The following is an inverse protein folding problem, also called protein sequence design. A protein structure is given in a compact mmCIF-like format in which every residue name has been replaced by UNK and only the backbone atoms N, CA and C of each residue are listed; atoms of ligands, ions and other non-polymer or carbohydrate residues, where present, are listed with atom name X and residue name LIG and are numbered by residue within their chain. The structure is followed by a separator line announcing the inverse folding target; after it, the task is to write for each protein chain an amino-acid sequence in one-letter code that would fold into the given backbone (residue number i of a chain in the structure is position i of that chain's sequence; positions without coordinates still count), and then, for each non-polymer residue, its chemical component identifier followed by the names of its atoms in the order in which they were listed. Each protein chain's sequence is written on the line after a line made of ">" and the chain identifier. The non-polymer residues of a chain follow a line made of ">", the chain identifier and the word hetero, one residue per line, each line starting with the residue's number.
data_IF_481821506106
#
_entry.id   IF_481821506106
#
_cell.length_a   1.000
_cell.length_b   1.000
_cell.length_c   1.000
_cell.angle_alpha   90.00
_cell.angle_beta   90.00
_cell.angle_gamma   90.00
#
_symmetry.space_group_name_H-M   'P 1'
#
loop_
_entity.id
_entity.type
_entity.pdbx_description
1 polymer ?
#
# COMPACT_ATOMS: atom_id res chain seq x y z
N UNK A 1 37.00 -14.04 20.77
CA UNK A 1 35.93 -13.72 19.98
C UNK A 1 37.02 -13.57 18.68
N UNK A 2 36.48 -13.58 17.99
CA UNK A 2 36.97 -13.36 16.44
C UNK A 2 36.47 -11.73 16.26
N UNK A 3 37.51 -10.83 16.07
CA UNK A 3 36.79 -9.63 15.75
C UNK A 3 36.28 -9.70 14.15
N UNK A 4 35.09 -9.78 13.82
CA UNK A 4 34.67 -9.81 12.21
C UNK A 4 35.55 -8.35 11.40
N UNK A 5 36.52 -8.80 10.25
CA UNK A 5 37.06 -7.66 9.73
C UNK A 5 35.54 -6.73 9.45
N UNK A 6 36.51 -5.25 8.97
CA UNK A 6 35.79 -3.98 8.63
C UNK A 6 34.67 -4.38 6.93
N UNK A 7 35.42 -4.99 6.30
CA UNK A 7 35.12 -5.51 5.32
C UNK A 7 34.31 -6.64 5.40
N UNK A 8 33.89 -7.38 6.48
CA UNK A 8 32.84 -8.43 6.80
C UNK A 8 31.76 -7.69 7.06
N UNK A 9 31.61 -6.67 7.83
CA UNK A 9 30.41 -5.73 7.94
C UNK A 9 29.93 -5.12 6.94
N UNK A 10 31.06 -4.55 5.82
CA UNK A 10 30.46 -3.93 4.59
C UNK A 10 29.63 -4.44 3.69
N UNK A 11 30.02 -6.16 3.89
CA UNK A 11 29.35 -7.44 2.60
C UNK A 11 28.02 -7.81 3.48
N UNK A 12 27.59 -6.86 4.46
CA UNK A 12 26.25 -7.04 4.56
C UNK A 12 25.54 -6.53 3.36
N UNK A 13 24.71 -6.94 1.96
CA UNK A 13 24.43 -5.79 1.08
C UNK A 13 23.23 -5.60 1.96
N UNK A 14 23.56 -3.99 1.86
CA UNK A 14 22.85 -2.93 2.23
C UNK A 14 21.15 -3.24 2.19
N UNK A 15 20.45 -3.34 3.22
CA UNK A 15 18.93 -3.64 3.22
C UNK A 15 18.57 -2.58 3.23
N UNK A 16 17.36 -2.52 2.24
CA UNK A 16 16.34 -1.32 2.50
C UNK A 16 15.95 -1.47 3.45
N UNK A 17 15.48 -0.24 4.13
CA UNK A 17 14.62 -0.23 5.12
C UNK A 17 13.40 0.42 4.62
N UNK A 18 12.53 0.03 4.93
CA UNK A 18 10.94 0.30 5.06
C UNK A 18 10.33 0.63 5.83
N UNK A 19 9.16 1.86 6.05
CA UNK A 19 8.56 1.94 7.11
C UNK A 19 7.35 1.18 6.21
N UNK A 20 6.23 1.19 7.44
CA UNK A 20 5.01 0.74 6.64
C UNK A 20 3.97 1.14 7.32
N UNK A 21 2.74 1.40 7.07
CA UNK A 21 1.27 1.96 7.53
C UNK A 21 0.09 1.20 7.49
N UNK A 22 -0.95 1.40 8.58
CA UNK A 22 -2.38 0.38 8.03
C UNK A 22 -3.10 1.62 8.11
N UNK A 23 -4.35 1.27 7.66
CA UNK A 23 -5.90 1.96 8.06
C UNK A 23 -6.70 1.42 7.00
N UNK A 24 -7.94 1.35 7.08
CA UNK A 24 -9.18 0.86 6.75
C UNK A 24 -10.21 2.09 6.66
N UNK A 25 -10.86 1.80 5.27
CA UNK A 25 -11.91 2.33 4.94
C UNK A 25 -13.53 1.38 4.39
N UNK A 26 -14.65 1.76 4.81
CA UNK A 26 -15.88 1.10 4.40
C UNK A 26 -16.14 1.75 3.01
N UNK A 27 -16.05 1.10 2.36
CA UNK A 27 -17.14 1.13 1.11
C UNK A 27 -17.69 0.37 -0.05
N UNK A 28 -18.74 0.90 -0.78
CA UNK A 28 -19.52 0.18 -2.02
C UNK A 28 -18.88 -0.39 -2.83
N UNK A 29 -18.41 -1.85 -3.18
CA UNK A 29 -18.36 -2.55 -4.13
C UNK A 29 -19.52 -2.75 -5.36
N UNK A 30 -19.57 -2.88 -6.33
CA UNK A 30 -20.20 -3.45 -7.27
C UNK A 30 -19.53 -3.65 -8.53
N UNK A 31 -19.43 -4.85 -9.25
CA UNK A 31 -18.84 -5.73 -10.52
C UNK A 31 -19.98 -5.78 -11.58
N UNK A 32 -20.85 -5.06 -12.01
CA UNK A 32 -21.89 -5.88 -12.73
C UNK A 32 -21.82 -6.51 -13.82
N UNK A 33 -20.42 -6.91 -14.26
CA UNK A 33 -19.89 -7.76 -15.05
C UNK A 33 -19.28 -9.44 -14.65
N UNK A 34 -19.68 -9.68 -12.88
CA UNK A 34 -19.33 -10.80 -12.28
C UNK A 34 -19.59 -11.89 -12.94
N UNK A 35 -18.78 -12.89 -13.46
CA UNK A 35 -19.41 -14.81 -13.98
C UNK A 35 -20.28 -15.35 -13.28
N UNK A 36 -20.36 -16.12 -13.55
CA UNK A 36 -21.54 -17.53 -12.95
C UNK A 36 -20.76 -17.68 -11.71
N UNK A 37 -21.16 -17.99 -10.76
CA UNK A 37 -20.67 -18.55 -9.29
C UNK A 37 -20.37 -17.33 -8.49
N UNK A 38 -20.62 -16.36 -8.75
CA UNK A 38 -20.25 -15.32 -7.93
C UNK A 38 -20.96 -14.10 -8.77
N UNK A 39 -22.32 -13.92 -8.78
CA UNK A 39 -23.44 -13.21 -9.29
C UNK A 39 -23.89 -11.88 -8.11
N UNK A 40 -23.52 -12.49 -7.26
CA UNK A 40 -24.11 -11.32 -6.02
C UNK A 40 -22.81 -10.26 -6.11
N UNK A 41 -22.10 -10.42 -6.66
CA UNK A 41 -20.96 -9.48 -6.81
C UNK A 41 -21.74 -8.67 -7.96
N UNK A 42 -22.42 -8.55 -8.33
CA UNK A 42 -23.50 -7.33 -9.62
C UNK A 42 -23.83 -6.52 -8.79
N UNK A 43 -24.37 -7.13 -7.77
CA UNK A 43 -25.35 -6.24 -7.03
C UNK A 43 -24.32 -5.56 -5.85
N UNK A 44 -24.66 -4.02 -5.79
CA UNK A 44 -24.00 -3.12 -4.63
C UNK A 44 -23.68 -4.02 -3.41
N UNK A 45 -22.47 -4.27 -2.74
CA UNK A 45 -22.37 -4.90 -1.82
C UNK A 45 -21.15 -4.18 -0.84
N UNK A 46 -21.08 -4.30 0.31
CA UNK A 46 -20.09 -3.33 1.26
C UNK A 46 -18.72 -4.09 1.97
N UNK A 47 -18.18 -3.99 1.54
CA UNK A 47 -16.81 -4.40 2.27
C UNK A 47 -15.82 -3.16 3.09
N UNK A 48 -15.43 -3.84 4.22
CA UNK A 48 -14.30 -2.71 4.53
C UNK A 48 -12.90 -3.23 4.07
N UNK A 49 -12.75 -2.00 3.26
CA UNK A 49 -11.12 -2.11 2.92
C UNK A 49 -10.01 -2.02 3.57
N UNK A 50 -9.29 -2.51 3.28
CA UNK A 50 -7.95 -2.68 4.12
C UNK A 50 -6.77 -2.32 3.60
N UNK A 51 -5.88 -1.12 3.80
CA UNK A 51 -4.62 -1.06 3.09
C UNK A 51 -3.22 -1.33 4.22
N UNK A 52 -2.14 -1.74 3.44
CA UNK A 52 -1.10 -1.73 3.84
C UNK A 52 -0.50 -0.96 2.89
N UNK A 53 0.63 0.10 2.88
CA UNK A 53 1.56 0.90 2.27
C UNK A 53 2.74 0.79 3.05
N UNK A 54 3.84 0.48 2.35
CA UNK A 54 5.02 0.06 2.74
C UNK A 54 6.36 0.70 1.85
N UNK A 55 6.80 1.73 2.32
CA UNK A 55 7.96 2.87 1.36
C UNK A 55 9.24 2.95 1.95
N UNK A 56 10.08 2.73 1.30
CA UNK A 56 11.58 2.59 1.48
C UNK A 56 11.80 4.26 1.92
N UNK A 57 12.43 3.93 3.34
CA UNK A 57 13.37 5.24 3.98
C UNK A 57 15.04 5.03 3.25
N UNK A 58 15.24 6.25 3.56
CA UNK A 58 16.74 6.23 2.78
C UNK A 58 17.99 6.36 4.26
N UNK A 59 17.31 7.09 5.68
CA UNK A 59 18.15 7.11 6.47
C UNK A 59 17.28 6.39 7.73
N UNK A 60 17.66 6.14 9.20
CA UNK A 60 16.85 6.12 10.56
C UNK A 60 15.99 6.69 11.29
N UNK A 61 16.54 8.54 10.75
CA UNK A 61 16.40 9.48 11.45
C UNK A 61 14.91 10.18 10.87
N UNK A 62 14.26 9.11 10.52
CA UNK A 62 12.55 9.78 10.44
C UNK A 62 12.55 10.53 9.27
N UNK A 63 13.42 10.30 7.80
CA UNK A 63 13.29 10.28 6.79
C UNK A 63 11.45 10.59 5.93
N UNK A 64 10.92 9.43 6.35
CA UNK A 64 9.28 9.59 6.17
C UNK A 64 8.80 9.29 7.88
N UNK A 65 8.05 10.50 8.49
CA UNK A 65 7.05 10.08 9.82
C UNK A 65 5.90 9.48 9.04
N UNK A 66 6.18 8.17 9.94
CA UNK A 66 4.93 7.73 9.28
C UNK A 66 3.28 7.57 9.73
N UNK A 67 3.81 8.58 11.01
CA UNK A 67 1.83 8.90 11.40
C UNK A 67 1.56 10.18 10.65
N UNK A 68 2.65 10.53 10.54
CA UNK A 68 2.03 11.69 9.24
C UNK A 68 1.46 11.43 7.43
N UNK A 69 2.59 10.04 7.46
CA UNK A 69 2.73 9.64 5.92
C UNK A 69 1.16 8.87 6.05
N UNK A 70 0.58 8.40 7.37
CA UNK A 70 -0.82 7.56 7.62
C UNK A 70 -1.85 8.19 7.64
N UNK A 71 -1.60 9.73 8.19
CA UNK A 71 -3.04 10.08 8.42
C UNK A 71 -3.40 11.16 7.14
N UNK A 72 -2.14 11.65 6.01
CA UNK A 72 -1.83 12.43 4.67
C UNK A 72 -2.70 10.48 3.78
N UNK A 73 -2.60 9.53 3.78
CA UNK A 73 -2.77 8.27 3.04
C UNK A 73 -4.84 8.43 3.33
N UNK A 74 -4.88 8.39 4.75
CA UNK A 74 -6.12 8.07 5.08
C UNK A 74 -7.27 9.54 4.70
N UNK A 75 -6.60 10.80 4.60
CA UNK A 75 -7.15 11.79 4.10
C UNK A 75 -7.44 12.03 2.41
N UNK A 76 -6.74 11.40 2.00
CA UNK A 76 -7.60 11.42 0.62
C UNK A 76 -8.73 10.57 0.14
N UNK A 77 -8.96 9.70 1.23
CA UNK A 77 -10.31 8.80 0.80
C UNK A 77 -11.55 10.10 1.58
N UNK A 78 -10.94 10.33 3.06
CA UNK A 78 -12.00 10.97 3.89
C UNK A 78 -12.18 12.55 3.15
N UNK A 79 -11.27 13.29 2.38
CA UNK A 79 -11.91 14.48 1.60
C UNK A 79 -12.30 13.63 0.07
N UNK A 80 -12.37 12.77 -0.25
CA UNK A 80 -13.24 12.43 -1.45
C UNK A 80 -12.22 12.14 -2.44
N UNK A 81 -10.96 12.81 -2.60
CA UNK A 81 -10.06 12.63 -3.25
C UNK A 81 -10.04 11.26 -4.01
N UNK A 82 -9.90 10.61 -3.37
CA UNK A 82 -9.64 9.01 -3.71
C UNK A 82 -11.10 8.79 -3.52
N UNK A 83 -11.69 7.80 -4.31
CA UNK A 83 -13.22 7.27 -4.34
C UNK A 83 -13.18 5.33 -4.56
N UNK A 84 -13.64 5.00 -3.47
CA UNK A 84 -13.57 3.41 -2.94
C UNK A 84 -14.19 2.41 -4.14
N UNK A 85 -15.90 3.42 -4.71
CA UNK A 85 -16.65 2.55 -5.18
C UNK A 85 -16.17 2.12 -6.61
N UNK A 86 -16.63 0.98 -6.96
CA UNK A 86 -16.65 0.61 -8.05
C UNK A 86 -15.38 0.33 -8.64
N UNK A 87 -14.15 -0.15 -7.37
CA UNK A 87 -13.14 -0.21 -7.71
C UNK A 87 -12.27 -1.46 -7.57
N UNK A 88 -11.80 -2.31 -8.18
CA UNK A 88 -10.92 -3.44 -7.53
C UNK A 88 -9.73 -3.35 -6.99
N UNK A 89 -9.52 -3.92 -5.70
CA UNK A 89 -8.59 -3.47 -4.93
C UNK A 89 -7.25 -2.94 -5.44
N UNK A 90 -6.64 -3.60 -6.40
CA UNK A 90 -5.77 -3.53 -7.54
C UNK A 90 -6.13 -1.99 -8.09
N UNK A 91 -7.08 -1.75 -8.82
CA UNK A 91 -7.15 -0.26 -9.18
C UNK A 91 -6.80 0.72 -8.17
N UNK A 92 -7.38 0.51 -7.19
CA UNK A 92 -7.15 1.29 -5.49
C UNK A 92 -5.48 1.43 -4.84
N UNK A 93 -5.12 -0.02 -4.86
CA UNK A 93 -3.80 0.03 -4.97
C UNK A 93 -2.83 1.00 -6.33
N UNK A 94 -3.10 0.62 -6.92
CA UNK A 94 -2.51 1.84 -8.55
C UNK A 94 -2.80 3.04 -8.61
N UNK A 95 -3.84 3.86 -8.27
CA UNK A 95 -4.45 4.97 -7.69
C UNK A 95 -3.57 5.53 -7.02
N UNK A 96 -3.64 4.97 -5.37
CA UNK A 96 -2.83 5.24 -4.55
C UNK A 96 -0.93 5.03 -4.60
N UNK A 97 -0.62 4.07 -5.31
CA UNK A 97 0.36 3.98 -5.73
C UNK A 97 1.14 5.56 -6.52
N UNK A 98 0.30 6.09 -7.86
CA UNK A 98 0.73 6.83 -8.89
C UNK A 98 0.76 8.23 -7.61
N UNK A 99 -0.02 8.48 -6.77
CA UNK A 99 -0.24 9.60 -6.00
C UNK A 99 0.97 9.30 -5.02
N UNK A 100 1.80 8.62 -4.44
CA UNK A 100 2.86 7.81 -3.66
C UNK A 100 3.90 8.05 -4.70
N UNK A 101 4.23 7.96 -5.60
CA UNK A 101 5.46 7.99 -6.56
C UNK A 101 5.68 9.57 -7.11
N UNK A 102 4.46 10.25 -7.23
CA UNK A 102 4.41 11.68 -7.17
C UNK A 102 5.12 12.17 -6.39
N UNK A 103 4.59 12.27 -5.06
CA UNK A 103 5.07 12.90 -3.41
C UNK A 103 6.42 12.38 -3.32
N UNK A 104 6.19 11.47 -3.25
CA UNK A 104 7.53 10.50 -2.74
C UNK A 104 8.14 9.32 -3.63
N UNK A 105 9.18 10.47 -4.28
CA UNK A 105 9.35 9.77 -6.00
C UNK A 105 10.78 8.98 -5.41
N UNK A 106 11.64 8.27 -6.13
CA UNK A 106 13.07 7.64 -6.01
C UNK A 106 13.16 6.57 -4.77
N UNK A 107 11.62 5.86 -4.84
CA UNK A 107 11.50 4.99 -3.18
C UNK A 107 11.44 3.98 -3.56
N UNK A 108 11.16 2.47 -3.44
CA UNK A 108 10.37 1.45 -3.40
C UNK A 108 9.31 1.21 -2.91
N UNK A 109 8.02 1.19 -2.92
CA UNK A 109 7.11 1.02 -2.48
C UNK A 109 6.57 -0.85 -2.75
N UNK A 110 5.72 -0.56 -1.87
CA UNK A 110 4.69 -1.54 -2.05
C UNK A 110 3.06 -1.48 -1.26
N UNK A 111 2.51 -1.74 -2.00
CA UNK A 111 0.95 -1.97 -1.36
C UNK A 111 -0.51 -3.25 -1.56
N UNK A 112 -0.48 -3.37 -0.70
CA UNK A 112 -1.90 -4.11 -0.14
C UNK A 112 -3.06 -3.60 0.11
N UNK A 113 -3.89 -4.19 -0.87
CA UNK A 113 -5.63 -3.67 -0.71
C UNK A 113 -6.25 -5.06 -0.22
N UNK A 114 -7.03 -5.73 0.50
CA UNK A 114 -8.07 -6.13 1.00
C UNK A 114 -9.46 -6.27 1.29
N UNK A 115 -10.44 -6.69 0.91
CA UNK A 115 -11.74 -6.78 0.68
C UNK A 115 -11.33 -7.69 2.62
N UNK A 116 -12.32 -7.04 3.89
CA UNK A 116 -12.72 -7.75 4.64
C UNK A 116 -11.11 -8.11 5.75
N UNK A 117 -10.20 -8.14 4.92
CA UNK A 117 -9.14 -8.67 5.27
C UNK A 117 -8.87 -10.32 4.98
N UNK A 118 -10.13 -10.53 3.92
CA UNK A 118 -10.27 -11.85 3.42
C UNK A 118 -8.91 -12.53 2.31
N UNK A 119 -9.76 -11.45 1.01
CA UNK A 119 -9.06 -11.48 -0.27
C UNK A 119 -8.55 -10.06 -0.64
N UNK A 120 -7.33 -10.45 -1.74
CA UNK A 120 -7.18 -8.98 -1.94
C UNK A 120 -6.10 -9.02 -2.84
N UNK A 121 -5.45 -7.79 -3.19
CA UNK A 121 -4.11 -8.08 -4.30
C UNK A 121 -2.75 -7.35 -3.56
N UNK A 122 -1.58 -7.74 -4.29
CA UNK A 122 -0.25 -6.66 -3.95
C UNK A 122 0.05 -6.26 -5.05
N UNK A 123 0.53 -5.34 -4.82
CA UNK A 123 1.35 -4.34 -5.81
C UNK A 123 2.68 -4.13 -5.16
N UNK A 124 3.65 -4.26 -6.48
CA UNK A 124 5.43 -4.00 -5.97
C UNK A 124 5.71 -2.91 -7.45
N UNK A 125 6.39 -1.71 -6.69
CA UNK A 125 6.84 -0.43 -7.11
C UNK A 125 8.58 -0.58 -6.95
N UNK A 126 9.53 -1.34 -7.54
CA UNK A 126 10.98 -1.31 -7.37
C UNK A 126 11.43 0.10 -7.83
N UNK A 127 11.87 0.62 -6.89
CA UNK A 127 12.76 1.66 -7.74
C UNK A 127 14.44 1.40 -8.60
N UNK A 128 14.04 1.39 -10.06
CA UNK A 128 15.14 0.68 -10.67
C UNK A 128 16.14 1.67 -10.92
#
# INVERSE_FOLDING_TARGET
>A
MLRRSREEDLKMRKSKDMIWVTFAKEGIHCYPDAPEGVEFLKHPHRHMFHFRVELEVKHDNRDVEFILFKRELEALYDGGTMQLDYKSCEMMARELAEYIMDNYPNRDLAIEVSEDLENGCRLTFPNL
#
